data_IF_306419101001
#
_entry.id   IF_306419101001
#
_cell.length_a   1.000
_cell.length_b   1.000
_cell.length_c   1.000
_cell.angle_alpha   90.00
_cell.angle_beta   90.00
_cell.angle_gamma   90.00
#
_symmetry.space_group_name_H-M   'P 1'
#
loop_
_entity.id
_entity.type
_entity.pdbx_description
1 polymer ?
#
# COMPACT_ATOMS: atom_id res chain seq x y z
N UNK A 1 3.46 -28.40 -1.32
CA UNK A 1 4.25 -28.33 -0.09
C UNK A 1 4.33 -27.38 0.55
N UNK A 2 4.52 -26.97 1.54
CA UNK A 2 4.88 -25.78 2.60
C UNK A 2 6.29 -25.00 1.83
N UNK A 3 7.06 -25.45 1.13
CA UNK A 3 8.28 -24.66 0.57
C UNK A 3 7.65 -24.37 -0.71
N UNK A 4 6.55 -24.67 -1.34
CA UNK A 4 5.68 -23.79 -2.84
C UNK A 4 5.06 -22.80 -2.34
N UNK A 5 4.71 -22.95 -1.21
CA UNK A 5 3.81 -21.59 -0.59
C UNK A 5 5.11 -20.58 0.18
N UNK A 6 6.15 -20.68 0.18
CA UNK A 6 7.16 -20.20 0.47
C UNK A 6 7.60 -19.61 -0.67
N UNK A 7 7.67 -20.03 -1.44
CA UNK A 7 8.18 -19.72 -3.15
C UNK A 7 7.36 -19.23 -3.73
N UNK A 8 5.99 -18.76 -3.17
CA UNK A 8 5.03 -17.80 -3.43
C UNK A 8 4.78 -16.72 -2.99
N UNK A 9 5.25 -16.68 -1.79
CA UNK A 9 5.64 -15.10 -1.13
C UNK A 9 6.39 -14.54 -1.59
N UNK A 10 7.57 -15.25 -2.23
CA UNK A 10 8.94 -14.33 -3.18
C UNK A 10 8.24 -13.67 -3.92
N UNK A 11 8.83 -12.23 -4.63
CA UNK A 11 8.42 -12.16 -5.67
C UNK A 11 9.58 -12.67 -6.71
N UNK A 12 9.14 -12.20 -8.03
CA UNK A 12 9.81 -12.87 -9.33
C UNK A 12 11.16 -11.87 -9.29
N UNK A 13 10.42 -10.34 -8.94
CA UNK A 13 11.68 -9.45 -9.21
C UNK A 13 11.32 -8.70 -7.92
N UNK A 14 11.41 -7.02 -8.60
CA UNK A 14 11.22 -6.19 -7.09
C UNK A 14 9.68 -5.95 -7.25
N UNK A 15 8.90 -6.14 -8.88
CA UNK A 15 7.13 -5.54 -9.21
C UNK A 15 6.46 -6.80 -9.48
N UNK A 16 6.99 -7.58 -9.70
CA UNK A 16 6.52 -9.19 -10.12
C UNK A 16 6.14 -10.37 -9.14
N UNK A 17 5.07 -10.42 -9.31
CA UNK A 17 4.87 -12.08 -8.19
C UNK A 17 4.81 -12.87 -9.37
N UNK A 18 5.49 -14.19 -9.00
CA UNK A 18 5.62 -15.42 -9.85
C UNK A 18 4.55 -15.89 -10.72
N UNK A 19 4.68 -16.41 -11.84
CA UNK A 19 3.06 -17.04 -12.41
C UNK A 19 3.46 -18.55 -11.75
N UNK A 20 2.19 -19.25 -11.97
CA UNK A 20 2.29 -21.03 -11.82
C UNK A 20 1.43 -21.35 -13.32
N UNK A 21 2.12 -21.52 -14.46
CA UNK A 21 1.94 -21.61 -15.81
C UNK A 21 0.74 -22.97 -15.56
N UNK A 22 1.40 -23.91 -14.94
CA UNK A 22 1.12 -25.51 -14.72
C UNK A 22 -0.91 -25.36 -14.51
N UNK A 23 -1.19 -24.52 -13.62
CA UNK A 23 -2.17 -23.79 -13.02
C UNK A 23 -2.57 -23.07 -13.48
N UNK A 24 -2.66 -21.92 -14.15
CA UNK A 24 -3.07 -21.17 -15.40
C UNK A 24 -2.85 -19.90 -14.20
N UNK A 25 -2.04 -19.68 -13.62
CA UNK A 25 -2.11 -18.98 -12.48
C UNK A 25 -1.04 -17.81 -13.23
N UNK A 26 -1.38 -16.49 -13.76
CA UNK A 26 -0.16 -15.32 -14.45
C UNK A 26 0.79 -14.89 -13.36
N UNK A 27 1.64 -14.08 -14.23
CA UNK A 27 2.16 -12.93 -13.37
C UNK A 27 1.54 -12.33 -12.80
N UNK A 28 1.64 -11.65 -11.94
CA UNK A 28 1.10 -10.14 -11.39
C UNK A 28 2.43 -8.89 -10.85
N UNK A 29 1.75 -7.78 -11.15
CA UNK A 29 2.30 -6.73 -11.81
C UNK A 29 1.96 -5.96 -10.05
N UNK A 30 2.69 -5.84 -9.54
CA UNK A 30 2.30 -4.70 -8.26
C UNK A 30 2.72 -3.32 -8.14
N UNK A 31 2.34 -2.48 -7.87
CA UNK A 31 3.10 -1.56 -7.41
C UNK A 31 2.89 -0.31 -6.32
N UNK A 32 3.66 0.50 -6.34
CA UNK A 32 3.45 1.57 -4.87
C UNK A 32 2.70 2.77 -5.28
N UNK A 33 2.02 3.35 -4.64
CA UNK A 33 0.97 4.30 -4.72
C UNK A 33 -0.34 4.35 -4.42
N UNK A 34 0.13 4.74 -2.80
CA UNK A 34 -0.95 4.98 -1.94
C UNK A 34 -1.86 6.41 -2.12
N UNK A 35 -1.03 7.67 -2.76
CA UNK A 35 -1.24 8.78 -3.45
C UNK A 35 -1.51 9.24 -4.66
N UNK A 36 -1.48 8.06 -5.56
CA UNK A 36 -1.03 8.72 -7.01
C UNK A 36 -0.07 7.12 -7.35
N UNK A 37 -0.49 6.51 -8.73
CA UNK A 37 0.01 5.33 -9.38
C UNK A 37 1.51 5.89 -9.35
N UNK A 38 2.50 4.62 -8.63
CA UNK A 38 3.90 5.32 -8.95
C UNK A 38 4.64 3.61 -9.83
N UNK A 39 4.36 3.28 -10.98
CA UNK A 39 4.73 2.51 -11.41
C UNK A 39 5.91 2.96 -12.14
N UNK A 40 7.23 2.66 -12.40
CA UNK A 40 8.77 2.77 -13.20
C UNK A 40 8.38 2.02 -14.11
N UNK A 41 8.67 2.82 -15.30
CA UNK A 41 9.04 2.71 -16.86
C UNK A 41 9.44 1.59 -17.54
N UNK A 42 10.50 1.28 -16.65
CA UNK A 42 11.60 0.20 -17.46
C UNK A 42 12.01 -0.56 -15.71
N UNK A 43 13.00 -1.13 -16.14
CA UNK A 43 13.84 -1.77 -14.94
C UNK A 43 13.76 -1.01 -13.51
N UNK A 44 13.09 -2.02 -12.62
CA UNK A 44 12.82 -1.79 -11.26
C UNK A 44 14.32 -0.99 -10.54
N UNK A 45 14.83 -0.06 -10.39
CA UNK A 45 15.93 0.48 -8.93
C UNK A 45 15.16 0.26 -7.81
N UNK A 46 16.13 -0.31 -6.98
CA UNK A 46 15.70 -0.26 -5.45
C UNK A 46 15.74 1.08 -4.69
N UNK A 47 16.17 1.97 -5.71
CA UNK A 47 16.16 3.44 -5.68
C UNK A 47 14.98 4.72 -5.78
N UNK A 48 14.26 3.79 -6.33
CA UNK A 48 13.10 4.70 -6.85
C UNK A 48 13.51 6.21 -7.76
N UNK A 49 14.79 6.12 -8.43
CA UNK A 49 15.51 7.17 -9.18
C UNK A 49 14.68 7.09 -10.38
N UNK A 50 14.57 5.95 -11.14
CA UNK A 50 14.45 6.44 -12.27
C UNK A 50 12.80 6.71 -12.91
N UNK A 51 12.71 6.78 -14.05
CA UNK A 51 11.56 7.54 -14.23
C UNK A 51 9.95 7.14 -13.80
N UNK A 52 8.95 7.53 -13.55
CA UNK A 52 7.50 6.88 -13.45
C UNK A 52 6.81 6.86 -14.43
N UNK A 53 5.95 6.77 -14.49
CA UNK A 53 4.79 6.69 -15.14
C UNK A 53 4.41 7.96 -15.31
N UNK A 54 3.27 8.52 -16.19
CA UNK A 54 2.84 9.95 -15.49
C UNK A 54 1.46 9.47 -15.62
N UNK A 55 1.18 10.24 -14.01
CA UNK A 55 0.01 9.26 -12.97
C UNK A 55 -0.93 10.82 -12.17
N UNK A 56 -1.98 10.54 -12.12
CA UNK A 56 -2.25 11.64 -10.92
C UNK A 56 -1.92 11.82 -9.40
N UNK A 57 -1.55 13.23 -9.31
CA UNK A 57 -0.53 13.16 -7.61
C UNK A 57 -1.81 13.27 -6.62
N UNK A 58 -2.01 12.61 -5.95
CA UNK A 58 -3.14 13.17 -4.84
C UNK A 58 -2.66 13.76 -3.52
N UNK A 59 -3.25 14.60 -2.99
CA UNK A 59 -2.56 15.07 -1.45
C UNK A 59 -2.38 13.52 -1.09
N UNK A 60 -1.30 14.02 -0.15
CA UNK A 60 -0.65 12.69 0.83
C UNK A 60 -1.84 12.70 1.88
N UNK A 61 -1.47 11.15 2.31
CA UNK A 61 -3.00 10.68 3.46
C UNK A 61 -3.37 11.51 4.57
N UNK A 62 -2.04 12.15 5.46
CA UNK A 62 -2.07 13.37 6.19
C UNK A 62 -3.28 14.33 6.06
N UNK A 63 -3.19 14.79 4.19
CA UNK A 63 -4.15 15.72 4.38
C UNK A 63 -5.43 15.07 3.57
N UNK A 64 -5.87 14.16 3.15
CA UNK A 64 -6.74 13.62 2.65
C UNK A 64 -7.76 13.26 3.81
N UNK A 65 -6.99 12.28 5.00
CA UNK A 65 -7.57 12.30 6.04
C UNK A 65 -8.14 13.62 6.55
N UNK A 66 -8.36 14.69 6.55
CA UNK A 66 -8.54 15.27 6.84
C UNK A 66 -9.65 16.21 6.47
N UNK A 67 -10.41 15.84 5.23
CA UNK A 67 -11.66 15.47 4.55
C UNK A 67 -12.98 14.77 5.65
N UNK A 68 -12.31 13.92 6.12
CA UNK A 68 -13.61 13.47 6.83
C UNK A 68 -14.26 12.30 5.90
N UNK A 69 -14.07 12.37 4.66
CA UNK A 69 -15.55 12.27 4.08
C UNK A 69 -14.58 10.93 3.04
N UNK A 70 -15.94 9.94 3.49
CA UNK A 70 -15.50 8.09 2.64
C UNK A 70 -15.84 8.17 1.12
N UNK A 71 -16.79 9.26 1.17
CA UNK A 71 -17.30 8.97 -0.76
C UNK A 71 -15.80 9.80 -1.37
N UNK A 72 -15.23 10.78 -1.19
CA UNK A 72 -14.02 11.75 -1.62
C UNK A 72 -12.93 10.71 -1.86
N UNK A 73 -12.57 9.61 -0.65
CA UNK A 73 -11.47 8.54 -0.39
C UNK A 73 -12.23 7.63 -1.65
N UNK A 74 -13.43 7.11 -1.27
CA UNK A 74 -13.40 5.77 -2.62
C UNK A 74 -13.59 6.13 -3.82
N UNK A 75 -13.72 7.38 -4.22
CA UNK A 75 -13.42 8.31 -5.57
C UNK A 75 -12.01 8.11 -5.86
N UNK A 76 -11.40 8.65 -4.97
CA UNK A 76 -9.59 8.92 -5.29
C UNK A 76 -9.20 7.41 -5.44
N UNK A 77 -9.65 6.41 -4.49
CA UNK A 77 -9.46 5.10 -5.11
C UNK A 77 -10.08 4.58 -6.44
N UNK A 78 -11.15 4.85 -6.80
CA UNK A 78 -11.42 4.90 -7.83
C UNK A 78 -10.89 5.27 -9.30
N UNK A 79 -10.52 6.18 -9.32
CA UNK A 79 -9.16 7.21 -9.59
C UNK A 79 -8.38 6.22 -10.21
N UNK A 80 -7.18 5.89 -9.21
CA UNK A 80 -6.22 5.11 -8.66
C UNK A 80 -6.61 3.62 -9.27
N UNK A 81 -7.28 3.13 -9.29
CA UNK A 81 -7.49 1.48 -9.74
C UNK A 81 -8.28 1.58 -11.47
N UNK A 82 -8.53 2.91 -11.74
CA UNK A 82 -8.77 2.98 -13.31
C UNK A 82 -7.03 3.60 -14.07
N UNK A 83 -6.30 4.00 -13.43
CA UNK A 83 -5.23 4.01 -13.67
C UNK A 83 -4.05 3.02 -13.64
N UNK A 84 -4.27 2.43 -12.35
CA UNK A 84 -3.93 1.22 -12.30
C UNK A 84 -3.70 -0.10 -13.66
N UNK A 85 -5.17 -0.06 -13.70
CA UNK A 85 -5.95 -0.80 -15.12
C UNK A 85 -5.28 -0.14 -16.32
N UNK A 86 -5.29 0.97 -16.45
CA UNK A 86 -4.96 1.48 -17.71
C UNK A 86 -3.25 1.14 -17.72
N UNK A 87 -2.68 1.03 -16.85
CA UNK A 87 -0.93 0.91 -17.02
C UNK A 87 -0.44 -1.00 -16.28
N UNK A 88 -1.55 -1.80 -16.43
CA UNK A 88 -1.13 -3.29 -16.66
C UNK A 88 -0.99 -3.87 -14.58
N UNK A 89 -1.15 -3.07 -13.85
CA UNK A 89 -0.77 -3.26 -12.60
C UNK A 89 -2.18 -3.49 -11.94
N UNK A 90 -1.87 -4.89 -11.59
CA UNK A 90 -2.85 -5.46 -10.71
C UNK A 90 -2.69 -5.67 -9.15
N UNK A 91 -1.86 -5.04 -8.35
CA UNK A 91 -2.16 -4.77 -7.21
C UNK A 91 -1.41 -3.16 -6.97
N UNK A 92 -1.86 -2.51 -6.36
CA UNK A 92 -1.78 -1.21 -5.66
C UNK A 92 -1.21 -1.69 -4.20
N UNK A 93 0.39 -1.20 -4.07
CA UNK A 93 0.32 -1.43 -2.46
C UNK A 93 -0.04 -0.02 -1.59
N UNK A 94 -1.15 0.06 -0.89
CA UNK A 94 -1.72 0.53 -0.57
C UNK A 94 -3.28 0.23 -0.10
N UNK A 95 -3.91 1.13 0.53
CA UNK A 95 -3.10 1.75 1.43
C UNK A 95 -2.28 1.72 2.82
N UNK A 96 -1.64 2.96 2.94
CA UNK A 96 -0.84 3.14 4.49
C UNK A 96 -1.74 3.63 5.29
N UNK A 97 -1.71 2.58 6.46
CA UNK A 97 -2.45 2.72 7.42
C UNK A 97 -2.20 2.64 8.94
N UNK A 98 -0.92 2.47 9.00
CA UNK A 98 -0.22 2.71 10.26
C UNK A 98 -0.18 3.94 11.18
N UNK A 99 -1.06 3.76 12.29
CA UNK A 99 -0.95 4.55 13.62
C UNK A 99 0.31 5.69 13.86
N UNK A 100 0.14 7.04 13.78
CA UNK A 100 0.84 8.43 13.77
C UNK A 100 1.20 8.34 15.29
N UNK A 101 2.21 7.61 16.06
CA UNK A 101 2.52 7.34 17.31
C UNK A 101 3.23 8.66 17.74
N UNK A 102 4.78 8.74 16.77
CA UNK A 102 5.28 9.60 17.19
C UNK A 102 5.42 10.72 15.85
N UNK A 103 5.96 11.70 16.22
CA UNK A 103 5.78 13.26 14.99
C UNK A 103 6.93 12.84 14.19
N UNK A 104 8.13 12.66 14.77
CA UNK A 104 9.23 11.86 14.02
C UNK A 104 9.20 11.09 13.50
N UNK A 105 8.19 10.33 13.28
CA UNK A 105 8.58 8.87 12.23
C UNK A 105 8.15 9.76 10.48
N UNK A 106 9.30 9.45 9.69
CA UNK A 106 9.72 10.29 8.41
C UNK A 106 8.01 9.67 7.65
N UNK A 107 7.43 8.71 7.91
CA UNK A 107 6.64 8.52 7.12
C UNK A 107 5.12 8.73 7.48
N UNK A 108 4.96 9.35 8.33
CA UNK A 108 4.05 10.16 8.57
C UNK A 108 2.78 10.83 7.84
N UNK A 109 3.83 11.13 6.49
CA UNK A 109 2.55 11.66 5.37
C UNK A 109 1.85 10.64 4.89
N UNK A 110 2.39 9.26 4.87
CA UNK A 110 1.41 8.43 3.95
C UNK A 110 0.63 8.23 4.66
N UNK A 111 0.34 7.98 6.02
CA UNK A 111 -0.57 7.49 7.35
C UNK A 111 -1.76 8.74 7.66
N UNK A 112 -2.85 8.07 7.42
CA UNK A 112 -4.10 8.90 7.82
C UNK A 112 -4.26 9.40 8.97
N UNK A 113 -4.21 8.66 10.20
CA UNK A 113 -4.25 9.20 11.53
C UNK A 113 -3.45 8.73 12.95
N UNK A 114 -3.59 9.37 14.14
CA UNK A 114 -3.35 8.40 15.04
C UNK A 114 -4.64 7.72 15.43
N UNK A 115 -6.02 8.09 15.15
CA UNK A 115 -7.26 7.49 15.69
C UNK A 115 -7.10 6.36 14.92
N UNK A 116 -7.11 5.29 14.94
CA UNK A 116 -7.12 4.01 14.34
C UNK A 116 -8.62 3.72 13.63
N UNK A 117 -9.77 4.13 14.37
CA UNK A 117 -11.52 4.54 14.17
C UNK A 117 -11.14 4.88 12.70
N UNK A 118 -10.90 5.90 12.58
CA UNK A 118 -10.75 7.22 11.30
C UNK A 118 -10.02 6.49 10.31
N UNK A 119 -8.53 6.11 10.61
CA UNK A 119 -7.68 5.17 9.86
C UNK A 119 -8.36 4.39 9.25
N UNK A 120 -9.17 3.45 9.57
CA UNK A 120 -9.67 2.22 9.11
C UNK A 120 -10.91 2.68 8.29
N UNK A 121 -11.58 3.46 8.51
CA UNK A 121 -12.89 3.85 7.86
C UNK A 121 -12.37 4.62 6.52
N UNK A 122 -11.24 4.83 6.57
CA UNK A 122 -10.93 6.03 5.29
C UNK A 122 -10.17 4.77 4.37
N UNK A 123 -10.02 4.50 5.19
CA UNK A 123 -8.71 3.09 4.07
C UNK A 123 -9.75 1.92 3.63
N UNK A 124 -10.96 1.61 4.56
CA UNK A 124 -11.82 0.80 3.52
C UNK A 124 -12.62 1.33 2.37
N UNK A 125 -12.93 2.88 2.69
CA UNK A 125 -13.52 3.59 1.29
C UNK A 125 -12.73 3.57 0.32
N UNK A 126 -11.26 3.33 0.64
CA UNK A 126 -10.34 3.91 -0.32
C UNK A 126 -10.03 2.32 -1.28
N UNK A 127 -10.42 1.70 -0.37
CA UNK A 127 -9.87 -0.48 -1.04
C UNK A 127 -10.86 -0.60 -1.46
N UNK A 128 -12.03 0.31 -1.22
CA UNK A 128 -13.49 -0.27 -1.91
C UNK A 128 -13.13 0.48 -3.22
N UNK A 129 -13.05 1.75 -3.48
CA UNK A 129 -12.79 2.21 -4.69
C UNK A 129 -11.83 1.87 -5.47
N UNK A 130 -10.80 1.27 -5.52
CA UNK A 130 -9.56 0.44 -5.93
C UNK A 130 -10.18 -0.85 -6.58
N UNK A 131 -10.69 -1.78 -5.87
CA UNK A 131 -11.15 -2.79 -5.82
C UNK A 131 -12.37 -2.58 -7.03
N UNK A 132 -13.06 -1.63 -6.61
CA UNK A 132 -14.27 -1.57 -7.57
C UNK A 132 -13.52 -1.71 -9.22
N UNK A 133 -12.60 -1.16 -9.58
CA UNK A 133 -12.21 -1.39 -10.46
C UNK A 133 -10.99 -2.31 -11.24
N UNK A 134 -11.65 -3.26 -10.06
CA UNK A 134 -10.87 -4.91 -10.59
C UNK A 134 -9.26 -5.06 -10.39
N UNK A 135 -8.49 -3.86 -9.19
CA UNK A 135 -7.31 -3.88 -8.98
C UNK A 135 -7.58 -4.26 -7.41
N UNK A 136 -6.45 -5.02 -6.85
CA UNK A 136 -6.40 -5.58 -5.89
C UNK A 136 -5.38 -4.73 -5.00
N UNK A 137 -5.21 -4.61 -3.59
CA UNK A 137 -4.79 -3.55 -2.78
C UNK A 137 -4.43 -4.73 -1.48
N UNK A 138 -2.80 -3.70 -1.15
CA UNK A 138 -2.31 -4.39 -0.10
C UNK A 138 -2.16 -3.32 0.60
N UNK A 139 -3.11 -3.43 1.96
CA UNK A 139 -2.85 -2.51 3.30
C UNK A 139 -1.50 -2.58 3.85
N UNK A 140 -0.66 -1.47 3.80
CA UNK A 140 0.36 -1.36 4.94
C UNK A 140 0.81 -0.52 6.09
N UNK A 141 1.77 -0.54 7.01
CA UNK A 141 2.60 -1.67 7.06
C UNK A 141 2.44 -2.40 8.15
N UNK A 142 2.08 -3.73 7.76
CA UNK A 142 1.81 -4.72 8.97
C UNK A 142 3.06 -5.51 9.44
N UNK A 143 3.56 -4.50 11.14
CA UNK A 143 2.47 -4.09 11.47
C UNK A 143 3.85 -3.11 12.09
N UNK A 144 2.74 -2.21 12.91
CA UNK A 144 3.68 -0.80 13.92
C UNK A 144 4.90 -0.65 13.37
N UNK A 145 5.20 0.31 12.23
CA UNK A 145 5.47 0.84 11.53
C UNK A 145 6.06 2.28 12.21
N UNK A 146 6.45 2.71 13.32
CA UNK A 146 6.33 3.60 14.10
C UNK A 146 7.70 4.77 14.20
N UNK A 147 8.53 4.05 13.58
CA UNK A 147 9.25 4.64 13.20
C UNK A 147 10.59 4.22 12.16
N UNK A 148 11.65 5.36 11.25
CA UNK A 148 12.08 4.37 10.06
C UNK A 148 13.48 4.78 10.85
N UNK A 149 14.44 4.85 11.95
CA UNK A 149 15.47 4.79 12.22
C UNK A 149 15.43 3.01 12.78
N UNK A 150 16.84 2.81 12.06
CA UNK A 150 17.19 1.33 11.86
C UNK A 150 16.10 0.22 11.39
N UNK A 151 14.94 1.02 10.78
CA UNK A 151 13.96 -0.25 10.76
C UNK A 151 14.11 -1.18 9.61
N UNK A 152 15.31 -2.18 9.42
CA UNK A 152 15.48 -3.28 8.96
C UNK A 152 16.07 -4.10 10.41
N UNK A 153 16.02 -3.90 11.69
CA UNK A 153 17.15 -3.87 12.52
C UNK A 153 16.02 -3.72 14.39
N UNK A 154 15.56 -2.66 14.07
CA UNK A 154 14.55 -2.73 15.53
C UNK A 154 13.80 -3.64 15.20
N UNK A 155 13.34 -3.96 16.73
CA UNK A 155 11.93 -4.27 17.24
C UNK A 155 11.00 -3.54 17.72
N UNK A 156 9.67 -3.69 17.54
CA UNK A 156 8.78 -2.89 17.46
C UNK A 156 7.70 -3.33 18.57
N UNK A 157 8.33 -3.21 19.82
CA UNK A 157 7.75 -3.88 21.65
C UNK A 157 6.10 -3.27 21.49
N UNK A 158 4.93 -4.41 21.09
CA UNK A 158 3.41 -3.98 21.58
C UNK A 158 3.41 -5.03 22.11
N UNK A 159 2.49 -4.82 23.58
CA UNK A 159 1.85 -5.75 24.24
C UNK A 159 0.37 -6.16 23.60
N UNK A 160 -0.36 -7.24 23.43
CA UNK A 160 -1.19 -8.16 22.70
C UNK A 160 -2.28 -7.34 22.71
N UNK A 161 -2.90 -6.30 23.64
CA UNK A 161 -4.04 -5.13 23.88
C UNK A 161 -4.11 -4.47 22.29
N UNK A 162 -2.71 -3.50 23.10
CA UNK A 162 -2.20 -2.55 21.71
C UNK A 162 -2.24 -2.88 20.42
N UNK A 163 -1.67 -4.59 20.15
CA UNK A 163 -1.61 -4.61 18.84
C UNK A 163 -3.20 -4.91 18.38
N UNK A 164 -4.27 -5.14 19.07
CA UNK A 164 -5.30 -5.67 18.84
C UNK A 164 -6.19 -3.99 18.67
N UNK A 165 -6.24 -3.48 19.57
CA UNK A 165 -7.23 -2.65 19.71
C UNK A 165 -6.86 -1.17 18.83
N UNK A 166 -4.94 -0.90 18.30
CA UNK A 166 -5.04 0.18 17.38
C UNK A 166 -4.20 -0.61 16.29
N UNK A 167 -3.53 -1.86 16.53
CA UNK A 167 -2.95 -2.18 15.02
C UNK A 167 -3.85 -2.76 14.27
#
# INVERSE_FOLDING_TARGET
SEMCIRDRCSGLDFWHLKSVERLGIPEVMVSDGPHGLRKQDDKGDHLGMNDSIKAVCFPPAALSACSFDRSLMEAMGETIGREAQANDVSVVLGPAVNIKRSPLCGRNFEYYSEDPYLAGEIAAAFINGVQSQHVGTSIKHFAANNQEYHRMSNSSEADKRTLREIY
#
